data_IF_654107187655
#
_entry.id   IF_654107187655
#
_cell.length_a   1.000
_cell.length_b   1.000
_cell.length_c   1.000
_cell.angle_alpha   90.00
_cell.angle_beta   90.00
_cell.angle_gamma   90.00
#
_symmetry.space_group_name_H-M   'P 1'
#
loop_
_entity.id
_entity.type
_entity.pdbx_description
1 polymer ?
#
# COMPACT_ATOMS: atom_id res chain seq x y z
N UNK A 1 23.45 -15.07 37.74
CA UNK A 1 22.42 -13.95 36.99
C UNK A 1 21.32 -14.45 37.26
N UNK A 2 20.67 -13.60 38.08
CA UNK A 2 19.08 -13.85 38.47
C UNK A 2 18.38 -14.25 37.08
N UNK A 3 17.43 -15.00 37.29
CA UNK A 3 16.26 -15.21 36.28
C UNK A 3 15.55 -14.38 36.05
N UNK A 4 15.16 -13.72 34.71
CA UNK A 4 13.87 -12.66 34.60
C UNK A 4 12.41 -13.08 35.59
N UNK A 5 12.22 -12.38 35.98
CA UNK A 5 10.64 -12.89 36.57
C UNK A 5 9.50 -12.79 35.71
N UNK A 6 9.84 -11.59 35.36
CA UNK A 6 8.73 -11.14 33.97
C UNK A 6 9.31 -10.67 32.33
N UNK A 7 9.07 -10.65 31.26
CA UNK A 7 9.21 -10.49 29.86
C UNK A 7 9.43 -8.87 29.93
N UNK A 8 9.48 -8.45 30.98
CA UNK A 8 9.97 -6.69 31.04
C UNK A 8 10.93 -6.90 31.68
N UNK A 9 11.68 -7.75 32.72
CA UNK A 9 12.87 -7.74 33.01
C UNK A 9 13.96 -8.13 32.92
N UNK A 10 13.40 -9.50 31.42
CA UNK A 10 13.77 -9.98 30.34
C UNK A 10 14.85 -9.09 29.42
N UNK A 11 13.23 -8.32 28.80
CA UNK A 11 13.79 -6.76 28.07
C UNK A 11 14.65 -5.83 28.68
N UNK A 12 14.59 -5.57 29.72
CA UNK A 12 15.39 -4.57 30.35
C UNK A 12 16.67 -5.19 30.38
N UNK A 13 16.71 -6.60 30.60
CA UNK A 13 18.47 -7.01 30.93
C UNK A 13 19.10 -7.62 29.60
N UNK A 14 18.30 -8.14 29.14
CA UNK A 14 18.94 -8.48 27.58
C UNK A 14 18.51 -7.54 26.56
N UNK A 15 17.53 -6.51 26.24
CA UNK A 15 16.95 -5.74 25.00
C UNK A 15 18.08 -5.66 24.28
N UNK A 16 18.84 -4.93 25.21
CA UNK A 16 20.85 -4.24 23.90
C UNK A 16 20.90 -5.08 23.49
N UNK A 17 21.52 -5.94 23.81
CA UNK A 17 22.47 -6.99 22.74
C UNK A 17 21.31 -8.18 21.97
N UNK A 18 19.90 -8.42 22.52
CA UNK A 18 18.76 -8.67 21.47
C UNK A 18 18.51 -7.70 20.56
N UNK A 19 18.68 -6.64 20.33
CA UNK A 19 18.42 -5.28 19.14
C UNK A 19 19.98 -5.23 18.63
N UNK A 20 20.67 -5.47 19.25
CA UNK A 20 21.79 -5.90 18.35
C UNK A 20 21.86 -6.83 17.42
N UNK A 21 21.77 -7.75 18.06
CA UNK A 21 21.51 -9.56 16.86
C UNK A 21 20.63 -9.34 15.98
N UNK A 22 19.49 -8.60 15.80
CA UNK A 22 18.81 -8.33 15.32
C UNK A 22 19.16 -7.68 14.23
N UNK A 23 19.45 -6.30 14.38
CA UNK A 23 20.40 -5.42 13.85
C UNK A 23 21.26 -6.40 12.60
N UNK A 24 22.21 -7.09 13.01
CA UNK A 24 22.95 -7.54 12.70
C UNK A 24 22.22 -8.91 11.72
N UNK A 25 21.40 -9.85 12.40
CA UNK A 25 20.81 -10.63 11.07
C UNK A 25 19.84 -10.07 10.03
N UNK A 26 19.14 -8.71 10.12
CA UNK A 26 18.42 -8.37 10.03
C UNK A 26 18.47 -6.65 9.68
N UNK A 27 19.84 -6.32 8.60
CA UNK A 27 19.97 -4.89 8.75
C UNK A 27 19.50 -3.74 7.83
N UNK A 28 19.23 -2.65 8.36
CA UNK A 28 18.23 -2.31 7.80
C UNK A 28 18.57 -1.65 6.32
N UNK A 29 17.40 -1.99 5.40
CA UNK A 29 17.83 -2.04 3.72
C UNK A 29 18.14 -0.49 3.85
N UNK A 30 17.51 1.13 4.61
CA UNK A 30 17.18 2.09 3.58
C UNK A 30 17.57 2.63 5.47
N UNK A 31 18.84 3.55 4.87
CA UNK A 31 18.98 4.39 6.47
C UNK A 31 18.58 5.76 6.59
N UNK A 32 17.96 6.91 7.62
CA UNK A 32 17.93 8.09 7.20
C UNK A 32 19.37 8.40 7.12
N UNK A 33 19.22 9.51 5.76
CA UNK A 33 20.42 9.79 5.01
C UNK A 33 20.78 9.55 3.31
N UNK A 34 20.09 7.99 3.66
CA UNK A 34 20.16 7.41 2.09
C UNK A 34 19.61 8.38 0.93
N UNK A 35 19.85 8.30 -0.14
CA UNK A 35 19.21 8.81 -1.41
C UNK A 35 17.37 8.51 -2.19
N UNK A 36 17.21 9.73 -0.98
CA UNK A 36 15.45 9.53 -1.65
C UNK A 36 15.64 9.40 -3.28
N UNK A 37 14.43 8.71 -3.67
CA UNK A 37 13.77 9.22 -4.81
C UNK A 37 13.32 10.17 -5.21
N UNK A 38 13.66 10.91 -6.61
CA UNK A 38 13.34 12.25 -6.80
C UNK A 38 11.82 12.34 -6.82
N UNK A 39 10.88 10.95 -7.13
CA UNK A 39 9.68 11.14 -7.04
C UNK A 39 8.78 11.03 -6.00
N UNK A 40 9.61 10.60 -4.78
CA UNK A 40 9.06 11.21 -3.48
C UNK A 40 8.62 12.75 -3.51
N UNK A 41 9.39 13.48 -4.04
CA UNK A 41 9.08 15.31 -4.03
C UNK A 41 7.97 15.74 -5.15
N UNK A 42 7.07 14.61 -5.99
CA UNK A 42 6.36 14.83 -6.62
C UNK A 42 4.97 14.17 -6.08
N UNK A 43 4.83 14.17 -4.99
CA UNK A 43 3.79 13.62 -4.24
C UNK A 43 3.15 14.84 -3.57
N UNK A 44 1.38 14.77 -3.82
CA UNK A 44 0.82 16.00 -3.66
C UNK A 44 1.05 16.33 -2.05
N UNK A 45 0.51 15.19 -1.73
CA UNK A 45 1.33 14.97 0.42
C UNK A 45 2.33 15.00 0.63
N UNK A 46 3.47 15.75 1.32
CA UNK A 46 4.63 14.75 1.44
C UNK A 46 4.49 13.96 2.68
N UNK A 47 5.31 13.22 3.07
CA UNK A 47 5.54 12.53 3.80
C UNK A 47 6.33 12.92 4.41
N UNK A 48 6.48 12.84 5.91
CA UNK A 48 7.16 13.05 7.09
C UNK A 48 8.53 12.42 7.03
N UNK A 49 9.61 12.46 7.51
CA UNK A 49 11.09 12.24 7.12
C UNK A 49 11.11 10.58 7.58
N UNK A 50 10.12 10.39 8.85
CA UNK A 50 9.77 8.69 9.36
C UNK A 50 9.30 7.36 8.16
N UNK A 51 8.34 8.16 7.56
CA UNK A 51 7.25 7.73 6.66
C UNK A 51 8.38 7.86 5.42
N UNK A 52 8.93 8.70 4.70
CA UNK A 52 9.80 8.69 3.54
C UNK A 52 10.94 7.56 3.89
N UNK A 53 11.54 7.64 5.38
CA UNK A 53 12.36 5.80 5.50
C UNK A 53 11.82 4.73 5.00
N UNK A 54 10.51 4.49 5.53
CA UNK A 54 9.44 3.27 5.75
C UNK A 54 9.53 3.23 4.43
N UNK A 55 9.03 4.28 3.45
CA UNK A 55 8.38 3.79 2.27
C UNK A 55 9.52 3.66 1.48
N UNK A 56 11.09 4.30 1.09
CA UNK A 56 12.23 4.17 0.50
C UNK A 56 12.51 2.13 1.03
N UNK A 57 12.07 2.23 1.92
CA UNK A 57 12.64 0.49 2.61
C UNK A 57 11.75 -0.54 2.06
N UNK A 58 10.29 0.15 1.70
CA UNK A 58 9.67 -0.84 0.93
C UNK A 58 10.35 -0.74 -0.58
N UNK A 59 10.25 0.14 -1.24
CA UNK A 59 10.93 0.22 -2.16
C UNK A 59 11.97 -0.41 -2.47
N UNK A 60 12.92 -0.51 -2.09
CA UNK A 60 14.36 -1.54 -1.53
C UNK A 60 13.73 -2.86 -1.33
N UNK A 61 13.13 -3.22 -0.52
CA UNK A 61 12.51 -4.64 -0.60
C UNK A 61 12.10 -5.02 -1.59
N UNK A 62 11.12 -4.88 -2.70
CA UNK A 62 10.99 -5.01 -3.82
C UNK A 62 12.28 -5.41 -4.82
N UNK A 63 13.19 -4.24 -4.89
CA UNK A 63 14.42 -4.82 -5.64
C UNK A 63 15.02 -6.47 -5.03
N UNK A 64 14.69 -7.02 -3.79
CA UNK A 64 14.82 -8.64 -3.83
C UNK A 64 14.23 -9.48 -3.40
N UNK A 65 12.55 -8.84 -2.67
CA UNK A 65 11.06 -10.27 -2.75
C UNK A 65 10.42 -9.04 -3.09
N UNK A 66 9.42 -10.02 -3.56
CA UNK A 66 8.44 -9.72 -3.61
C UNK A 66 6.89 -9.30 -3.14
N UNK A 67 7.54 -9.62 -2.00
CA UNK A 67 6.35 -8.97 -0.87
C UNK A 67 7.56 -8.18 -0.01
N UNK A 68 6.67 -6.92 0.45
CA UNK A 68 7.02 -6.17 1.78
C UNK A 68 6.05 -6.13 3.33
N UNK A 69 6.32 -6.14 4.28
CA UNK A 69 5.46 -5.62 5.75
C UNK A 69 5.70 -4.43 5.62
N UNK A 70 4.89 -3.46 6.20
CA UNK A 70 4.85 -2.54 7.11
C UNK A 70 4.04 -2.53 8.54
N UNK A 71 4.30 -3.34 9.40
CA UNK A 71 3.99 -2.28 10.94
C UNK A 71 3.85 -1.65 11.48
N UNK A 72 3.08 -1.11 12.20
CA UNK A 72 3.23 0.15 12.46
C UNK A 72 2.02 0.57 13.09
N UNK A 73 2.08 1.76 14.28
CA UNK A 73 0.88 1.64 14.87
C UNK A 73 -0.32 2.83 14.38
N UNK A 74 -1.51 2.70 14.83
CA UNK A 74 -2.84 3.38 14.21
C UNK A 74 -1.98 5.05 14.49
N UNK A 75 -2.67 5.66 13.06
CA UNK A 75 -2.11 6.79 13.23
C UNK A 75 -0.70 7.00 12.15
N UNK A 76 0.18 6.11 12.13
CA UNK A 76 1.00 6.61 11.71
C UNK A 76 1.76 6.83 10.31
N UNK A 77 0.22 6.82 9.45
CA UNK A 77 -0.11 7.23 8.00
C UNK A 77 0.57 6.13 7.12
N UNK A 78 0.24 4.89 7.52
CA UNK A 78 0.66 3.52 6.82
C UNK A 78 0.41 3.81 5.28
N UNK A 79 -1.01 4.33 5.13
CA UNK A 79 -1.88 4.38 3.65
C UNK A 79 -0.78 5.17 2.82
N UNK A 80 -0.20 6.95 3.89
CA UNK A 80 0.82 7.46 2.85
C UNK A 80 2.11 6.43 2.67
N UNK A 81 2.50 5.89 3.39
CA UNK A 81 3.69 5.15 3.38
C UNK A 81 3.64 4.34 2.55
N UNK A 82 2.44 3.34 2.24
CA UNK A 82 2.16 2.60 1.12
C UNK A 82 1.87 3.13 -0.54
N UNK A 83 1.02 4.52 -0.66
CA UNK A 83 1.13 4.81 -1.72
C UNK A 83 2.15 5.31 -2.21
N UNK A 84 3.31 6.41 -1.12
CA UNK A 84 4.59 6.67 -1.63
C UNK A 84 5.33 5.73 -2.12
N UNK A 85 5.59 4.42 -1.48
CA UNK A 85 6.38 3.44 -1.95
C UNK A 85 5.80 3.03 -3.30
N UNK A 86 4.79 2.61 -3.76
CA UNK A 86 3.99 1.97 -4.72
C UNK A 86 4.32 3.84 -5.81
N UNK A 87 4.38 4.21 -5.88
CA UNK A 87 4.62 5.62 -6.71
C UNK A 87 6.25 6.10 -6.78
N UNK A 88 7.38 5.32 -5.66
CA UNK A 88 8.61 6.05 -6.08
C UNK A 88 8.81 4.55 -6.56
N UNK A 89 8.30 3.13 -6.76
CA UNK A 89 9.33 2.34 -7.31
C UNK A 89 8.41 2.46 -8.35
N UNK A 90 7.48 2.50 -8.72
CA UNK A 90 7.03 2.58 -10.35
C UNK A 90 7.68 3.74 -11.05
N UNK A 91 8.58 4.82 -10.58
CA UNK A 91 9.56 5.55 -10.99
C UNK A 91 9.50 6.05 -12.06
N UNK A 92 8.13 6.93 -12.39
CA UNK A 92 7.67 7.28 -13.91
C UNK A 92 6.73 6.95 -14.93
N UNK A 93 7.26 5.19 -14.92
CA UNK A 93 6.47 4.35 -15.47
C UNK A 93 5.28 4.25 -15.35
N UNK A 94 4.25 4.15 -15.96
CA UNK A 94 2.94 3.98 -15.68
C UNK A 94 2.43 2.75 -15.31
N UNK A 95 1.56 2.93 -13.81
CA UNK A 95 1.22 1.46 -13.50
C UNK A 95 -0.23 1.47 -12.97
N UNK A 96 -0.48 0.48 -12.72
CA UNK A 96 -1.82 0.17 -12.38
C UNK A 96 -1.38 -0.76 -10.83
N UNK A 97 -2.24 -0.12 -9.69
CA UNK A 97 -2.06 -0.90 -8.63
C UNK A 97 -3.71 -1.29 -7.70
N UNK A 98 -3.54 -2.35 -7.01
CA UNK A 98 -4.96 -3.11 -6.68
C UNK A 98 -4.67 -2.93 -5.18
N UNK A 99 -5.46 -1.97 -4.32
CA UNK A 99 -5.82 -2.08 -3.30
C UNK A 99 -7.29 -2.63 -2.56
N UNK A 100 -6.88 -3.80 -1.43
CA UNK A 100 -7.60 -4.41 -0.85
C UNK A 100 -7.79 -3.99 0.41
N UNK A 101 -8.96 -3.26 0.58
CA UNK A 101 -9.26 -2.70 1.49
C UNK A 101 -10.75 -3.54 2.25
N UNK A 102 -10.94 -3.51 3.85
CA UNK A 102 -12.73 -3.20 4.25
C UNK A 102 -13.43 -2.15 3.71
N UNK A 103 -14.89 -2.84 3.12
CA UNK A 103 -15.58 -2.22 2.36
C UNK A 103 -15.92 -0.84 3.11
N UNK A 104 -15.93 -0.44 4.68
CA UNK A 104 -16.33 0.21 5.19
C UNK A 104 -14.98 1.84 4.72
N UNK A 105 -13.99 0.90 4.18
CA UNK A 105 -12.35 2.20 4.45
C UNK A 105 -12.23 2.46 3.28
N UNK A 106 -13.02 2.19 1.72
CA UNK A 106 -12.78 2.06 0.30
C UNK A 106 -12.84 3.48 -0.24
N UNK A 107 -13.88 4.09 0.32
CA UNK A 107 -13.97 5.42 0.36
C UNK A 107 -12.62 6.18 0.72
N UNK A 108 -12.53 6.14 2.19
CA UNK A 108 -11.29 6.51 2.87
C UNK A 108 -9.79 6.56 1.73
N UNK A 109 -9.99 4.87 1.37
CA UNK A 109 -8.73 4.55 0.65
C UNK A 109 -8.19 5.60 -0.90
N UNK A 110 -9.94 5.79 -1.45
CA UNK A 110 -9.69 6.71 -3.01
C UNK A 110 -9.94 7.79 -2.45
N UNK A 111 -9.99 9.08 -1.07
CA UNK A 111 -9.40 9.90 -1.17
C UNK A 111 -7.94 10.26 -0.53
N UNK A 112 -7.28 9.51 0.44
CA UNK A 112 -6.07 9.26 0.47
C UNK A 112 -5.29 9.26 -0.84
N UNK A 113 -5.68 8.60 -1.54
CA UNK A 113 -5.23 8.11 -3.00
C UNK A 113 -5.20 9.43 -3.53
N UNK A 114 -6.42 9.85 -4.28
CA UNK A 114 -6.62 11.40 -4.40
C UNK A 114 -5.18 12.67 -3.93
N UNK A 115 -5.66 12.38 -2.30
CA UNK A 115 -4.76 13.59 -1.89
C UNK A 115 -3.20 13.43 -2.24
N UNK A 116 -2.57 11.97 -2.15
CA UNK A 116 -1.66 11.55 -2.27
C UNK A 116 -0.41 11.81 -3.37
N UNK A 117 -1.66 11.41 -4.93
CA UNK A 117 -0.79 10.69 -5.87
C UNK A 117 -1.14 11.97 -7.05
N UNK A 118 -0.34 12.02 -7.81
CA UNK A 118 -0.26 13.55 -8.91
C UNK A 118 -1.12 12.47 -9.86
N UNK A 119 -2.50 12.88 -10.75
CA UNK A 119 -2.84 12.28 -11.69
C UNK A 119 -3.67 10.93 -11.50
N UNK A 120 -3.91 10.66 -10.58
CA UNK A 120 -4.07 9.17 -10.58
C UNK A 120 -5.66 8.76 -10.99
N UNK A 121 -5.88 8.16 -11.45
CA UNK A 121 -7.36 7.24 -11.37
C UNK A 121 -7.57 6.30 -10.92
N UNK A 122 -8.96 6.21 -9.86
CA UNK A 122 -9.53 5.17 -8.68
C UNK A 122 -10.66 4.35 -9.30
N UNK A 123 -10.88 3.61 -9.48
CA UNK A 123 -11.75 2.54 -9.81
C UNK A 123 -12.01 2.08 -8.19
N UNK A 124 -13.79 1.72 -8.28
CA UNK A 124 -13.64 0.89 -7.51
C UNK A 124 -14.30 -0.39 -8.46
N UNK A 125 -14.08 -1.74 -7.52
CA UNK A 125 -14.88 -2.60 -8.10
C UNK A 125 -15.83 -2.99 -7.39
N UNK A 126 -16.58 -3.27 -7.21
CA UNK A 126 -17.70 -3.37 -6.36
C UNK A 126 -18.30 -5.25 -6.90
N UNK A 127 -17.30 -6.07 -6.39
CA UNK A 127 -17.51 -7.18 -6.43
C UNK A 127 -19.07 -7.37 -5.57
N UNK A 128 -19.85 -8.42 -5.52
CA UNK A 128 -20.70 -8.89 -5.10
C UNK A 128 -21.55 -8.72 -4.34
N UNK A 129 -22.36 -7.63 -3.92
CA UNK A 129 -23.03 -7.15 -4.09
C UNK A 129 -24.74 -7.66 -4.00
N UNK A 130 -24.87 -8.18 -5.17
CA UNK A 130 -25.85 -8.65 -5.85
C UNK A 130 -25.93 -10.57 -5.89
N UNK A 131 -26.68 -10.80 -4.45
CA UNK A 131 -26.91 -12.46 -4.55
C UNK A 131 -27.72 -12.99 -5.81
N UNK A 132 -27.38 -13.82 -6.92
CA UNK A 132 -27.94 -14.24 -7.75
C UNK A 132 -27.68 -13.85 -9.23
N UNK A 133 -26.92 -13.00 -9.56
CA UNK A 133 -25.78 -12.43 -10.65
C UNK A 133 -24.55 -12.91 -10.66
N UNK A 134 -24.53 -13.89 -12.22
CA UNK A 134 -23.52 -13.85 -12.39
C UNK A 134 -21.86 -13.32 -11.89
N UNK A 135 -21.18 -13.77 -11.84
CA UNK A 135 -19.85 -12.86 -12.05
C UNK A 135 -19.03 -12.72 -12.78
N UNK A 136 -19.83 -12.33 -14.09
CA UNK A 136 -19.41 -11.34 -15.29
C UNK A 136 -19.84 -10.32 -15.32
N UNK A 137 -20.65 -9.84 -14.20
CA UNK A 137 -21.12 -8.45 -14.00
C UNK A 137 -20.33 -7.88 -13.04
N UNK A 138 -19.01 -8.06 -12.54
CA UNK A 138 -18.40 -6.74 -11.43
C UNK A 138 -18.32 -5.72 -11.97
N UNK A 139 -19.20 -4.71 -11.18
CA UNK A 139 -19.27 -3.39 -12.23
C UNK A 139 -17.84 -2.89 -11.54
N UNK A 140 -17.28 -2.26 -12.33
CA UNK A 140 -16.27 -0.93 -11.83
C UNK A 140 -16.40 0.21 -12.12
N UNK A 141 -16.90 0.74 -11.50
CA UNK A 141 -17.14 2.51 -11.15
C UNK A 141 -15.79 3.55 -11.17
N UNK A 142 -15.30 4.30 -12.01
CA UNK A 142 -14.57 5.19 -12.00
C UNK A 142 -14.95 6.69 -11.13
N UNK A 143 -14.03 6.88 -9.89
CA UNK A 143 -14.67 7.52 -8.73
C UNK A 143 -13.60 8.64 -8.82
N UNK A 144 -14.65 10.13 -8.35
CA UNK A 144 -14.17 11.70 -8.83
C UNK A 144 -14.09 11.97 -7.41
N UNK A 145 -13.01 12.57 -7.06
CA UNK A 145 -12.92 13.59 -5.82
C UNK A 145 -13.38 15.08 -5.93
N UNK A 146 -14.96 15.11 -5.76
CA UNK A 146 -15.28 16.44 -5.77
C UNK A 146 -15.97 16.89 -3.76
N UNK A 147 -15.29 18.27 -4.06
CA UNK A 147 -15.78 19.06 -2.46
C UNK A 147 -14.92 18.59 -0.86
N UNK A 148 -14.36 17.43 -1.12
CA UNK A 148 -13.64 16.72 -0.41
C UNK A 148 -14.37 14.80 -0.19
N UNK A 149 -15.17 14.69 -0.53
CA UNK A 149 -16.22 13.23 -0.86
C UNK A 149 -15.70 12.70 -2.46
N UNK A 150 -15.89 11.68 -2.43
CA UNK A 150 -15.72 10.90 -2.93
C UNK A 150 -16.91 10.49 -4.15
N UNK A 151 -17.20 10.57 -4.92
CA UNK A 151 -18.37 10.60 -5.91
C UNK A 151 -18.13 9.83 -7.00
N UNK A 152 -19.13 8.69 -7.37
CA UNK A 152 -19.60 7.96 -8.54
C UNK A 152 -19.66 8.55 -9.83
N UNK A 153 -18.53 8.62 -10.40
CA UNK A 153 -18.84 9.14 -11.98
C UNK A 153 -19.87 8.38 -13.07
N UNK A 154 -20.91 8.49 -12.80
CA UNK A 154 -22.27 7.44 -13.44
C UNK A 154 -21.73 6.55 -14.66
N UNK A 155 -20.53 6.27 -14.67
CA UNK A 155 -20.13 5.64 -15.87
C UNK A 155 -20.03 3.90 -15.60
N UNK A 156 -21.32 3.26 -15.68
CA UNK A 156 -20.51 1.99 -15.05
C UNK A 156 -19.67 1.23 -16.14
N UNK A 157 -18.32 1.01 -16.31
CA UNK A 157 -17.71 0.64 -17.31
C UNK A 157 -17.40 -0.66 -16.31
N UNK A 158 -17.71 -2.09 -17.28
CA UNK A 158 -17.53 -3.23 -17.14
C UNK A 158 -16.30 -3.44 -17.40
N UNK A 159 -15.92 -4.59 -15.71
CA UNK A 159 -14.76 -5.27 -16.30
C UNK A 159 -13.96 -5.62 -17.85
N UNK A 160 -15.29 -5.56 -18.92
CA UNK A 160 -14.98 -5.76 -20.43
C UNK A 160 -14.49 -4.59 -20.97
N UNK A 161 -14.56 -3.69 -20.55
CA UNK A 161 -13.91 -2.45 -21.12
C UNK A 161 -12.60 -2.35 -20.56
N UNK A 162 -12.38 -2.75 -19.72
CA UNK A 162 -11.15 -2.42 -19.22
C UNK A 162 -10.10 -3.76 -19.26
N UNK A 163 -9.23 -3.07 -20.12
CA UNK A 163 -7.90 -4.13 -20.44
C UNK A 163 -7.63 -5.30 -19.71
N UNK A 164 -8.15 -5.25 -17.77
CA UNK A 164 -8.22 -5.63 -17.01
C UNK A 164 -8.78 -7.21 -17.10
N UNK A 165 -10.01 -7.39 -18.33
CA UNK A 165 -11.02 -8.40 -17.99
C UNK A 165 -9.74 -9.86 -18.96
N UNK A 166 -9.08 -9.94 -19.86
CA UNK A 166 -8.08 -10.11 -20.43
C UNK A 166 -7.02 -11.03 -19.30
N UNK A 167 -6.34 -10.48 -18.42
CA UNK A 167 -5.04 -10.44 -17.20
C UNK A 167 -6.04 -11.00 -16.06
N UNK A 168 -7.23 -11.00 -15.77
CA UNK A 168 -7.79 -11.22 -14.83
C UNK A 168 -8.54 -12.89 -15.33
N UNK A 169 -8.90 -13.18 -16.25
CA UNK A 169 -9.29 -14.28 -16.62
C UNK A 169 -8.10 -15.47 -17.28
N UNK A 170 -6.73 -14.67 -17.32
CA UNK A 170 -5.24 -15.34 -17.37
C UNK A 170 -4.98 -15.75 -16.24
N UNK A 171 -5.00 -15.13 -15.33
CA UNK A 171 -4.44 -15.00 -13.56
C UNK A 171 -5.52 -16.18 -13.14
N UNK A 172 -6.78 -16.45 -13.58
CA UNK A 172 -7.82 -17.36 -12.63
C UNK A 172 -7.54 -18.68 -13.27
N UNK A 173 -7.02 -18.62 -14.74
CA UNK A 173 -6.50 -20.29 -15.29
C UNK A 173 -5.40 -20.42 -15.14
N UNK A 174 -4.85 -19.64 -14.82
CA UNK A 174 -3.32 -19.96 -14.03
C UNK A 174 -3.28 -20.65 -12.36
N UNK A 175 -4.27 -20.80 -11.44
CA UNK A 175 -4.57 -21.21 -10.52
C UNK A 175 -5.57 -22.25 -10.37
N UNK A 176 -6.02 -22.82 -11.46
CA UNK A 176 -6.98 -24.17 -11.64
C UNK A 176 -5.73 -25.32 -12.15
#
# INVERSE_FOLDING_TARGET
MSVPGSISDYLRQFGGELGERILQMYPALYKPGDPVSPRMWTLLRKPYPAQQVAAMSVVRRWQEARAAAVIAECGTGKTLVALAAIHCHADGRPYTALALVPGHLTAKMAREAFLTLPGVRVFFIDALRDQGRDASHCGVNEVKLRHGKIVRDGLHTTLTDLRLKKDYKTARERWR
#
